data_IF_626011005226
#
_entry.id   IF_626011005226
#
_cell.length_a   1.000
_cell.length_b   1.000
_cell.length_c   1.000
_cell.angle_alpha   90.00
_cell.angle_beta   90.00
_cell.angle_gamma   90.00
#
_symmetry.space_group_name_H-M   'P 1'
#
loop_
_entity.id
_entity.type
_entity.pdbx_description
1 polymer ?
#
# COMPACT_ATOMS: atom_id res chain seq x y z
N UNK A 1 18.04 3.81 -13.32
CA UNK A 1 18.63 3.64 -12.30
C UNK A 1 19.77 2.76 -11.62
N UNK A 2 21.34 3.16 -11.73
CA UNK A 2 21.89 1.81 -11.00
C UNK A 2 22.05 1.87 -9.68
N UNK A 3 22.14 0.88 -9.39
CA UNK A 3 22.77 0.85 -7.25
C UNK A 3 23.53 2.05 -6.87
N UNK A 4 24.62 2.22 -8.00
CA UNK A 4 25.89 3.51 -7.73
C UNK A 4 24.96 4.78 -7.71
N UNK A 5 23.89 5.03 -8.42
CA UNK A 5 23.09 6.02 -8.63
C UNK A 5 22.32 6.40 -7.66
N UNK A 6 21.94 5.26 -7.29
CA UNK A 6 20.69 5.18 -6.16
C UNK A 6 21.12 5.52 -5.08
N UNK A 7 22.38 4.48 -4.51
CA UNK A 7 22.88 5.04 -3.46
C UNK A 7 23.71 6.45 -3.04
N UNK A 8 23.96 7.05 -4.09
CA UNK A 8 24.15 8.20 -4.12
C UNK A 8 23.29 9.25 -3.55
N UNK A 9 21.82 9.11 -4.27
CA UNK A 9 20.82 9.62 -4.10
C UNK A 9 20.03 9.72 -2.80
N UNK A 10 20.67 8.40 -2.15
CA UNK A 10 19.45 7.81 -0.98
C UNK A 10 19.92 9.20 0.20
N UNK A 11 20.99 9.38 0.21
CA UNK A 11 21.63 10.19 1.48
C UNK A 11 20.79 11.30 1.32
N UNK A 12 20.21 12.04 -0.03
CA UNK A 12 19.57 13.34 0.25
C UNK A 12 18.46 13.17 1.13
N UNK A 13 17.67 14.19 1.98
CA UNK A 13 16.61 14.21 2.67
C UNK A 13 15.55 14.42 1.69
N UNK A 14 14.72 13.38 1.85
CA UNK A 14 13.19 13.25 0.60
C UNK A 14 12.50 12.51 1.37
N UNK A 15 11.18 12.77 0.53
CA UNK A 15 9.96 11.98 1.35
C UNK A 15 10.06 10.68 0.68
N UNK A 16 10.04 10.23 1.65
CA UNK A 16 10.64 8.48 1.56
C UNK A 16 8.90 7.60 2.00
N UNK A 17 8.94 6.44 1.43
CA UNK A 17 7.60 5.57 1.36
C UNK A 17 8.25 4.04 1.44
N UNK A 18 8.30 2.84 2.50
CA UNK A 18 9.05 1.70 2.51
C UNK A 18 7.61 1.01 2.60
N UNK A 19 8.01 -0.07 1.51
CA UNK A 19 7.05 -1.17 1.69
C UNK A 19 7.12 -2.57 1.09
N UNK A 20 7.23 -3.57 1.39
CA UNK A 20 7.21 -5.00 0.85
C UNK A 20 6.11 -5.34 -0.08
N UNK A 21 6.44 -5.70 -1.09
CA UNK A 21 5.58 -5.80 -2.05
C UNK A 21 5.20 -7.23 -2.20
N UNK A 22 4.07 -7.79 -2.32
CA UNK A 22 3.44 -9.11 -2.56
C UNK A 22 2.80 -9.20 -3.33
N UNK A 23 3.03 -10.18 -4.78
CA UNK A 23 1.82 -10.66 -5.46
C UNK A 23 1.09 -11.54 -5.79
N UNK A 24 -0.16 -11.57 -5.55
CA UNK A 24 -1.08 -12.63 -5.61
C UNK A 24 -2.25 -12.61 -6.57
N UNK A 25 -2.46 -13.88 -6.96
CA UNK A 25 -3.28 -14.08 -8.46
C UNK A 25 -5.14 -14.58 -7.79
N UNK A 26 -5.92 -13.54 -8.18
CA UNK A 26 -6.73 -13.67 -7.88
C UNK A 26 -7.94 -13.72 -9.08
N UNK A 27 -8.93 -14.04 -8.93
CA UNK A 27 -9.74 -14.18 -10.41
C UNK A 27 -9.39 -13.63 -11.14
N UNK A 28 -7.86 -14.53 -11.91
CA UNK A 28 -7.71 -14.04 -13.05
C UNK A 28 -6.85 -12.45 -13.52
N UNK A 29 -6.89 -11.81 -12.07
CA UNK A 29 -5.99 -10.59 -11.95
C UNK A 29 -4.68 -10.65 -10.92
N UNK A 30 -3.81 -9.69 -11.01
CA UNK A 30 -2.66 -9.86 -10.21
C UNK A 30 -3.36 -8.18 -9.14
N UNK A 31 -3.23 -9.43 -7.67
CA UNK A 31 -3.83 -8.00 -6.79
C UNK A 31 -1.60 -8.05 -6.37
N UNK A 32 -1.49 -6.61 -6.25
CA UNK A 32 -0.44 -5.94 -5.27
C UNK A 32 -0.97 -5.81 -4.16
N UNK A 33 -0.26 -6.28 -3.07
CA UNK A 33 -0.23 -6.78 -1.74
C UNK A 33 0.91 -5.91 -1.11
N UNK A 34 0.95 -4.63 -1.09
CA UNK A 34 1.71 -3.63 -0.14
C UNK A 34 2.03 -3.40 1.17
N UNK A 35 2.43 -4.27 2.10
CA UNK A 35 3.00 -4.13 3.34
C UNK A 35 3.64 -2.57 4.08
N UNK A 36 3.52 -2.00 4.49
CA UNK A 36 3.99 -0.68 4.59
C UNK A 36 5.16 -0.87 5.69
N UNK A 37 6.17 -0.09 5.71
CA UNK A 37 7.07 -0.51 7.12
C UNK A 37 7.76 1.06 7.67
N UNK A 38 8.12 0.94 8.25
CA UNK A 38 8.58 2.40 9.33
C UNK A 38 7.84 2.88 9.85
N UNK A 39 8.10 4.32 9.49
CA UNK A 39 6.93 5.47 9.91
C UNK A 39 5.50 5.01 9.09
N UNK A 40 5.19 4.42 8.84
CA UNK A 40 3.84 3.60 8.02
C UNK A 40 3.62 2.16 8.17
N UNK A 41 4.19 1.50 9.05
CA UNK A 41 4.01 0.29 9.85
C UNK A 41 2.74 0.38 9.81
N UNK A 42 1.92 -0.53 9.53
CA UNK A 42 0.48 -1.22 10.40
C UNK A 42 -0.23 -0.90 8.69
N UNK A 43 0.07 0.02 8.01
CA UNK A 43 -0.74 0.01 6.91
C UNK A 43 -0.62 -1.23 5.85
N UNK A 44 -1.36 -1.49 5.50
CA UNK A 44 -1.63 -2.60 4.40
C UNK A 44 -2.11 -2.18 3.30
N UNK A 45 -1.89 -1.97 1.60
CA UNK A 45 -2.82 -1.42 0.95
C UNK A 45 -2.81 -3.06 -0.32
N UNK A 46 -3.52 -2.77 -1.09
CA UNK A 46 -4.21 -4.36 -2.39
C UNK A 46 -4.42 -3.47 -3.54
N UNK A 47 -3.63 -2.95 -4.37
CA UNK A 47 -3.69 -2.65 -5.76
C UNK A 47 -4.01 -3.63 -6.57
N UNK A 48 -5.00 -3.37 -7.62
CA UNK A 48 -5.48 -4.28 -8.86
C UNK A 48 -5.51 -3.88 -10.03
N UNK A 49 -4.71 -4.12 -10.58
CA UNK A 49 -4.22 -3.94 -11.80
C UNK A 49 -5.42 -4.55 -13.11
N UNK A 50 -6.25 -3.69 -14.11
CA UNK A 50 -6.95 -3.99 -14.88
C UNK A 50 -6.98 -3.23 -16.39
N UNK A 51 -6.90 -4.44 -17.38
CA UNK A 51 -6.82 -3.63 -18.77
C UNK A 51 -7.57 -2.67 -19.13
N UNK A 52 -9.10 -2.72 -18.62
CA UNK A 52 -9.63 -2.23 -19.43
C UNK A 52 -10.91 -1.57 -18.12
N UNK A 53 -11.57 -0.14 -18.12
CA UNK A 53 -12.67 -0.41 -17.29
C UNK A 53 -13.52 -1.24 -16.92
N UNK A 54 -13.98 -1.89 -18.19
CA UNK A 54 -14.89 -2.98 -18.26
C UNK A 54 -14.61 -4.00 -17.15
N UNK A 55 -13.35 -4.46 -17.02
CA UNK A 55 -12.93 -5.45 -16.57
C UNK A 55 -12.81 -5.20 -14.94
N UNK A 56 -12.81 -3.90 -14.04
CA UNK A 56 -12.58 -2.91 -13.16
C UNK A 56 -13.71 -3.21 -13.49
N UNK A 57 -14.87 -2.46 -13.70
CA UNK A 57 -16.39 -2.39 -13.46
C UNK A 57 -17.15 -3.98 -12.92
N UNK A 58 -16.72 -4.75 -13.81
CA UNK A 58 -16.72 -6.34 -13.68
C UNK A 58 -16.34 -7.28 -12.64
N UNK A 59 -15.34 -6.69 -11.65
CA UNK A 59 -14.49 -7.42 -10.67
C UNK A 59 -14.84 -6.91 -8.79
N UNK A 60 -15.19 -8.01 -8.56
CA UNK A 60 -15.31 -8.37 -7.09
C UNK A 60 -14.03 -8.00 -5.94
N UNK A 61 -14.83 -7.10 -5.39
CA UNK A 61 -13.45 -6.99 -4.26
C UNK A 61 -13.04 -8.49 -3.94
N UNK A 62 -12.01 -8.58 -3.32
CA UNK A 62 -11.81 -9.86 -2.20
C UNK A 62 -12.27 -9.88 -0.80
N UNK A 63 -12.60 -11.19 -0.83
CA UNK A 63 -13.12 -10.61 1.01
C UNK A 63 -12.53 -10.40 1.89
N UNK A 64 -11.16 -10.66 1.84
CA UNK A 64 -9.84 -9.97 2.55
C UNK A 64 -9.56 -8.33 2.52
N UNK A 65 -10.06 -7.64 1.80
CA UNK A 65 -9.92 -6.47 1.57
C UNK A 65 -11.21 -5.91 2.58
N UNK A 66 -10.83 -4.77 3.29
CA UNK A 66 -11.91 -4.14 4.28
C UNK A 66 -12.89 -3.45 3.41
N UNK A 67 -12.17 -2.49 2.59
CA UNK A 67 -12.94 -0.90 1.76
C UNK A 67 -12.18 -1.01 0.88
N UNK A 68 -12.91 -0.99 -0.25
CA UNK A 68 -12.56 0.23 -1.53
C UNK A 68 -12.17 1.61 -1.19
N UNK A 69 -10.76 1.87 -1.23
CA UNK A 69 -10.14 3.09 -0.94
C UNK A 69 -9.66 4.15 -2.30
N UNK A 70 -10.10 3.34 -3.42
CA UNK A 70 -9.39 3.88 -5.16
C UNK A 70 -9.98 5.49 -5.16
N UNK A 71 -11.20 5.85 -4.85
CA UNK A 71 -11.03 8.04 -4.46
C UNK A 71 -10.71 8.26 -3.63
N UNK A 72 -9.66 7.98 -2.49
CA UNK A 72 -9.51 8.22 -1.71
C UNK A 72 -7.99 9.12 -1.92
N UNK A 73 -7.67 10.16 -1.84
CA UNK A 73 -6.90 11.45 -1.62
C UNK A 73 -5.57 10.77 -0.96
N UNK A 74 -6.22 10.47 0.51
CA UNK A 74 -5.15 10.51 1.40
C UNK A 74 -4.16 9.36 1.39
N UNK A 75 -4.27 8.34 0.71
CA UNK A 75 -4.09 6.97 0.66
C UNK A 75 -3.28 6.97 -0.52
N UNK A 76 -3.40 7.82 -1.47
CA UNK A 76 -2.57 7.95 -2.32
C UNK A 76 -0.48 7.71 -2.38
N UNK A 77 -0.27 6.93 -3.60
CA UNK A 77 1.16 7.08 -2.74
C UNK A 77 1.87 8.19 -2.98
N UNK A 78 1.71 8.96 -3.20
CA UNK A 78 2.59 10.18 -3.61
C UNK A 78 2.12 11.68 -1.91
N UNK A 79 0.73 10.83 -1.86
CA UNK A 79 0.04 11.62 -0.47
C UNK A 79 1.05 11.36 0.91
N UNK A 80 1.65 9.60 0.84
CA UNK A 80 1.81 8.92 2.07
C UNK A 80 3.38 9.04 1.97
N UNK A 81 3.99 9.56 0.84
CA UNK A 81 5.43 9.70 0.79
C UNK A 81 5.93 10.50 2.04
N UNK A 82 6.81 10.52 3.01
CA UNK A 82 7.21 11.34 3.88
C UNK A 82 5.89 11.17 5.45
N UNK A 83 5.00 11.14 5.00
CA UNK A 83 3.72 10.81 6.18
C UNK A 83 4.25 9.63 7.43
N UNK A 84 3.58 9.64 8.25
CA UNK A 84 3.42 8.61 9.57
C UNK A 84 1.99 7.97 9.64
N UNK A 85 1.97 7.17 9.99
CA UNK A 85 0.87 6.35 10.28
C UNK A 85 -0.29 7.28 11.10
N UNK A 86 0.07 7.96 12.15
CA UNK A 86 -0.95 9.14 13.23
C UNK A 86 -0.97 10.10 12.26
N UNK A 87 -0.70 10.55 11.14
CA UNK A 87 -1.16 11.75 10.26
C UNK A 87 -2.42 11.35 9.15
N UNK A 88 -2.41 10.35 8.65
CA UNK A 88 -3.62 9.26 8.37
C UNK A 88 -4.42 8.64 8.91
N UNK A 89 -4.62 8.21 10.56
CA UNK A 89 -4.66 7.27 11.61
C UNK A 89 -6.62 7.84 12.10
N UNK A 90 -7.01 9.39 11.70
CA UNK A 90 -8.21 9.93 11.72
C UNK A 90 -8.44 9.38 10.17
N UNK A 91 -8.44 9.31 9.49
CA UNK A 91 -9.25 8.97 8.36
C UNK A 91 -9.31 7.31 7.73
N UNK A 92 -8.19 6.88 8.22
CA UNK A 92 -8.23 4.85 8.31
C UNK A 92 -9.63 4.77 9.12
N UNK A 93 -9.65 5.59 10.51
CA UNK A 93 -10.52 5.08 11.49
C UNK A 93 -12.21 4.96 10.84
N UNK A 94 -12.14 6.35 9.80
CA UNK A 94 -13.69 6.55 9.05
C UNK A 94 -14.24 4.91 8.62
N UNK A 95 -13.17 4.01 8.43
CA UNK A 95 -13.17 2.30 7.61
C UNK A 95 -13.22 1.59 8.82
N UNK A 96 -12.83 1.78 9.78
CA UNK A 96 -13.13 0.84 10.90
C UNK A 96 -11.38 -0.13 10.99
N UNK A 97 -10.50 0.17 9.93
CA UNK A 97 -9.11 0.04 9.96
C UNK A 97 -8.64 -0.47 11.00
N UNK A 98 -7.81 -1.27 11.14
CA UNK A 98 -7.39 -1.65 12.32
C UNK A 98 -5.90 -1.75 12.15
N UNK A 99 -4.54 -1.23 12.60
CA UNK A 99 -3.71 -1.80 12.28
C UNK A 99 -3.01 -2.97 12.24
N UNK A 100 -2.38 -3.34 11.31
CA UNK A 100 -2.45 -4.49 11.44
C UNK A 100 -0.58 -4.80 11.95
N UNK A 101 -0.60 -5.74 12.51
CA UNK A 101 0.62 -6.09 13.10
C UNK A 101 1.40 -8.08 12.63
N UNK A 102 2.19 -7.66 11.68
CA UNK A 102 2.84 -9.06 11.23
C UNK A 102 3.26 -9.55 12.23
N UNK A 103 3.48 -10.66 12.97
CA UNK A 103 4.11 -11.19 13.95
C UNK A 103 5.48 -11.60 12.80
N UNK A 104 6.49 -11.42 13.22
CA UNK A 104 7.51 -12.10 12.41
C UNK A 104 7.70 -13.41 13.03
N UNK A 105 6.97 -14.34 12.60
CA UNK A 105 7.55 -15.98 12.93
C UNK A 105 9.23 -15.86 12.83
N UNK A 106 9.23 -16.14 14.08
CA UNK A 106 10.77 -16.16 14.29
C UNK A 106 11.37 -17.82 13.91
N UNK A 107 11.77 -17.37 12.64
CA UNK A 107 12.47 -18.78 12.77
C UNK A 107 14.02 -19.51 13.53
#
# INVERSE_FOLDING_TARGET
MTKDEFDTLKVIDGKKVIKERYYYKYNGKTAEIDIFQGDLEGLVLVDIEFETPEEKNAFMMPDFCLVDVSQEEFIAGGMLAGKKYRDIEDDLARYEYKKIYIGRALN
#
